data_IF_923846062550
#
_entry.id   IF_923846062550
#
_cell.length_a   1.000
_cell.length_b   1.000
_cell.length_c   1.000
_cell.angle_alpha   90.00
_cell.angle_beta   90.00
_cell.angle_gamma   90.00
#
_symmetry.space_group_name_H-M   'P 1'
#
loop_
_entity.id
_entity.type
_entity.pdbx_description
1 polymer ?
#
# COMPACT_ATOMS: atom_id res chain seq x y z
N UNK A 1 -2.06 4.14 -16.15
CA UNK A 1 -1.35 5.35 -16.89
C UNK A 1 0.28 5.27 -16.64
N UNK A 2 0.81 4.99 -18.14
CA UNK A 2 2.34 4.74 -18.22
C UNK A 2 2.52 6.30 -18.25
N UNK A 3 3.51 6.81 -18.13
CA UNK A 3 4.42 7.79 -18.77
C UNK A 3 4.98 7.80 -19.95
N UNK A 4 4.38 7.99 -21.13
CA UNK A 4 5.02 7.62 -22.57
C UNK A 4 5.78 8.65 -22.80
N UNK A 5 5.93 10.11 -22.59
CA UNK A 5 6.94 11.03 -22.69
C UNK A 5 7.00 12.39 -21.50
N UNK A 6 8.43 12.62 -21.50
CA UNK A 6 8.48 13.49 -20.53
C UNK A 6 9.68 14.90 -21.33
N UNK A 7 8.88 16.06 -21.53
CA UNK A 7 9.69 16.83 -22.28
C UNK A 7 9.99 18.14 -21.47
N UNK A 8 10.78 19.10 -21.27
CA UNK A 8 11.47 19.89 -20.81
C UNK A 8 10.92 20.95 -22.01
N UNK A 9 10.63 22.40 -21.40
CA UNK A 9 10.26 23.14 -21.64
C UNK A 9 10.24 24.80 -20.93
N UNK A 10 10.70 25.30 -21.60
CA UNK A 10 10.91 26.52 -21.30
C UNK A 10 9.71 27.79 -21.37
N UNK A 11 9.18 28.03 -20.63
CA UNK A 11 8.57 28.95 -20.53
C UNK A 11 8.44 30.23 -19.54
N UNK A 12 8.51 31.65 -20.13
CA UNK A 12 8.95 32.29 -19.53
C UNK A 12 10.31 32.56 -18.23
N UNK A 13 11.07 31.43 -18.65
CA UNK A 13 12.55 31.48 -18.16
C UNK A 13 11.62 30.30 -17.01
N UNK A 14 11.35 29.58 -16.92
CA UNK A 14 10.85 28.76 -15.91
C UNK A 14 10.92 27.46 -16.41
N UNK A 15 11.23 26.03 -16.37
CA UNK A 15 11.41 25.00 -16.27
C UNK A 15 10.21 24.62 -16.31
N UNK A 16 9.33 24.11 -17.42
CA UNK A 16 8.34 23.46 -16.90
C UNK A 16 8.29 21.83 -17.66
N UNK A 17 7.88 20.97 -16.79
CA UNK A 17 7.46 19.61 -17.46
C UNK A 17 6.45 19.14 -18.11
N UNK A 18 6.53 18.75 -19.15
CA UNK A 18 5.07 18.02 -20.22
C UNK A 18 5.00 16.49 -19.84
N UNK A 19 4.06 16.22 -19.30
CA UNK A 19 3.81 14.88 -19.06
C UNK A 19 3.02 14.42 -19.69
N UNK A 20 3.25 13.27 -20.88
CA UNK A 20 2.34 12.61 -22.04
C UNK A 20 2.06 11.51 -21.16
N UNK A 21 0.93 10.93 -20.73
CA UNK A 21 -0.03 9.70 -20.24
C UNK A 21 -0.42 9.23 -21.03
N UNK A 22 -0.26 7.57 -21.22
CA UNK A 22 -0.77 6.78 -21.97
C UNK A 22 -1.76 5.95 -21.01
N UNK A 23 -3.01 5.80 -21.10
CA UNK A 23 -3.45 4.71 -20.37
C UNK A 23 -2.55 3.60 -20.92
N UNK A 24 -2.95 2.85 -19.85
CA UNK A 24 -1.45 0.87 -19.37
C UNK A 24 -2.70 0.01 -20.76
N UNK A 25 -1.82 -0.50 -21.47
CA UNK A 25 -3.04 -1.58 -22.22
C UNK A 25 -2.77 -2.58 -21.23
N UNK A 26 -4.26 -3.04 -20.64
CA UNK A 26 -4.13 -4.21 -19.94
C UNK A 26 -3.99 -5.45 -20.14
N UNK A 27 -1.84 -4.94 -19.55
CA UNK A 27 -1.24 -6.55 -19.68
C UNK A 27 -2.14 -7.78 -18.79
N UNK A 28 -2.87 -8.29 -19.70
CA UNK A 28 -3.28 -9.94 -19.23
C UNK A 28 -2.41 -10.40 -18.66
N UNK A 29 -1.89 -9.89 -16.98
CA UNK A 29 -1.10 -10.87 -16.24
C UNK A 29 -1.63 -11.80 -15.31
N UNK A 30 -1.84 -13.09 -15.92
CA UNK A 30 -2.07 -14.46 -15.80
C UNK A 30 -3.10 -14.22 -14.60
N UNK A 31 -4.09 -14.97 -15.06
CA UNK A 31 -5.37 -15.30 -13.78
C UNK A 31 -4.65 -16.00 -12.74
N UNK A 32 -4.55 -15.30 -11.80
CA UNK A 32 -3.87 -15.94 -10.77
C UNK A 32 -5.12 -16.25 -9.91
N UNK A 33 -5.96 -16.88 -9.53
CA UNK A 33 -7.24 -16.99 -8.95
C UNK A 33 -7.19 -16.04 -7.72
N UNK A 34 -8.60 -15.30 -7.66
CA UNK A 34 -8.54 -14.28 -6.14
C UNK A 34 -8.86 -14.96 -5.25
N UNK A 35 -7.94 -15.14 -4.25
CA UNK A 35 -8.47 -15.67 -2.90
C UNK A 35 -9.14 -15.78 -1.93
N UNK A 36 -10.50 -16.17 -1.91
CA UNK A 36 -11.47 -15.94 -0.65
C UNK A 36 -11.05 -17.01 0.15
N UNK A 37 -11.34 -17.02 1.43
CA UNK A 37 -10.95 -17.30 2.72
C UNK A 37 -11.98 -17.50 3.74
N UNK A 38 -12.65 -18.36 4.54
CA UNK A 38 -12.98 -18.42 5.17
C UNK A 38 -13.68 -16.92 5.59
N UNK A 39 -14.67 -16.93 4.21
CA UNK A 39 -15.62 -15.86 4.14
C UNK A 39 -14.76 -14.10 3.76
N UNK A 40 -13.70 -14.09 4.05
CA UNK A 40 -12.89 -13.35 3.51
C UNK A 40 -12.67 -13.64 2.30
N UNK A 41 -13.19 -12.03 1.70
CA UNK A 41 -13.44 -11.45 0.13
C UNK A 41 -11.89 -10.94 -0.63
N UNK A 42 -11.14 -11.65 -1.36
CA UNK A 42 -9.89 -10.96 -1.69
C UNK A 42 -9.47 -9.63 -1.38
N UNK A 43 -10.40 -8.65 -1.40
CA UNK A 43 -10.60 -7.10 -1.18
C UNK A 43 -10.57 -6.72 0.50
N UNK A 44 -11.17 -8.10 1.09
CA UNK A 44 -11.09 -7.54 2.63
C UNK A 44 -9.62 -8.35 3.01
N UNK A 45 -9.31 -9.14 2.51
CA UNK A 45 -7.50 -9.76 2.72
C UNK A 45 -6.86 -8.70 2.24
N UNK A 46 -6.98 -7.82 1.40
CA UNK A 46 -6.10 -7.06 0.71
C UNK A 46 -5.90 -5.51 2.12
N UNK A 47 -7.41 -4.98 1.94
CA UNK A 47 -7.70 -4.14 3.49
C UNK A 47 -6.96 -4.05 4.66
N UNK A 48 -6.90 -5.35 4.43
CA UNK A 48 -6.33 -5.90 6.29
C UNK A 48 -4.75 -6.16 5.98
N UNK A 49 -4.37 -6.27 5.16
CA UNK A 49 -3.02 -6.47 4.94
C UNK A 49 -2.56 -4.93 4.42
N UNK A 50 -3.37 -3.81 4.21
CA UNK A 50 -3.15 -2.34 3.64
C UNK A 50 -3.20 -2.32 5.56
N UNK A 51 -3.92 -2.17 6.22
CA UNK A 51 -3.52 -1.87 7.65
C UNK A 51 -2.70 -2.21 8.57
N UNK A 52 -2.50 -3.81 7.89
CA UNK A 52 -1.24 -4.33 8.51
C UNK A 52 0.13 -3.45 8.10
N UNK A 53 0.33 -3.22 7.14
CA UNK A 53 0.78 -2.69 6.67
C UNK A 53 1.48 -1.29 7.05
N UNK A 54 0.22 -0.64 7.33
CA UNK A 54 0.14 0.86 7.56
C UNK A 54 0.23 1.50 9.03
N UNK A 55 -0.81 0.80 9.38
CA UNK A 55 -0.98 0.77 11.51
C UNK A 55 -0.45 -0.43 12.60
N UNK A 56 0.59 -1.02 11.80
CA UNK A 56 0.62 -2.33 12.55
C UNK A 56 -0.80 -3.34 13.09
N UNK A 57 -1.93 -2.85 12.74
CA UNK A 57 -3.24 -3.58 13.00
C UNK A 57 -2.94 -5.32 12.61
N UNK A 58 -2.48 -5.86 13.88
CA UNK A 58 -2.86 -7.28 13.68
C UNK A 58 -4.36 -7.95 13.69
N UNK A 59 -5.22 -8.58 13.24
CA UNK A 59 -5.87 -9.45 13.51
C UNK A 59 -5.65 -10.18 14.73
N UNK A 60 -6.69 -9.99 15.86
CA UNK A 60 -7.02 -10.68 17.20
C UNK A 60 -7.32 -12.54 16.76
N UNK A 61 -6.44 -13.15 17.12
CA UNK A 61 -6.26 -14.51 17.24
C UNK A 61 -7.94 -14.64 17.71
N UNK A 62 -8.71 -15.29 16.39
CA UNK A 62 -9.66 -16.50 16.27
C UNK A 62 -9.79 -17.15 17.33
N UNK A 63 -10.72 -17.88 17.53
CA UNK A 63 -10.99 -18.97 18.48
C UNK A 63 -10.09 -20.41 17.97
N UNK A 64 -10.42 -20.08 16.38
CA UNK A 64 -9.67 -21.20 15.75
C UNK A 64 -7.88 -20.94 15.47
N UNK A 65 -7.12 -21.88 15.75
CA UNK A 65 -5.70 -21.31 15.60
C UNK A 65 -5.42 -21.62 14.33
N UNK A 66 -5.95 -22.64 13.37
CA UNK A 66 -5.48 -22.70 12.07
C UNK A 66 -6.17 -22.12 11.12
N UNK A 67 -7.22 -21.30 11.18
CA UNK A 67 -8.09 -20.36 10.18
C UNK A 67 -7.36 -18.83 10.40
N UNK A 68 -6.74 -18.68 11.92
CA UNK A 68 -5.79 -17.84 11.95
C UNK A 68 -4.35 -17.62 11.31
N UNK A 69 -3.48 -18.71 10.93
CA UNK A 69 -2.33 -18.83 10.61
C UNK A 69 -2.43 -19.13 9.18
N UNK A 70 -3.46 -19.35 8.14
CA UNK A 70 -3.65 -19.41 7.04
C UNK A 70 -4.15 -17.86 6.53
N UNK A 71 -5.14 -17.63 7.05
CA UNK A 71 -5.64 -16.10 6.62
C UNK A 71 -4.39 -14.79 7.32
N UNK A 72 -3.30 -15.23 8.10
CA UNK A 72 -2.21 -14.33 8.93
C UNK A 72 -0.76 -14.46 7.31
N UNK A 73 -1.15 -15.77 6.83
CA UNK A 73 -0.21 -15.94 5.59
C UNK A 73 -0.43 -15.16 4.20
N UNK A 74 -2.01 -15.00 4.39
CA UNK A 74 -2.37 -14.20 3.10
C UNK A 74 -2.32 -12.85 3.74
N UNK A 75 -1.87 -11.80 4.57
CA UNK A 75 -2.33 -10.98 4.80
C UNK A 75 -0.71 -10.71 4.48
N UNK A 76 0.06 -11.58 5.35
CA UNK A 76 1.82 -11.13 5.29
C UNK A 76 2.14 -12.03 3.26
N UNK A 77 1.30 -12.36 2.48
CA UNK A 77 1.76 -12.27 0.92
C UNK A 77 2.20 -13.52 0.45
N UNK A 78 1.37 -15.01 0.66
CA UNK A 78 1.46 -15.84 0.69
C UNK A 78 2.34 -16.23 -1.14
N UNK A 79 1.79 -15.29 -1.76
CA UNK A 79 2.15 -15.28 -3.45
C UNK A 79 2.37 -13.72 -3.71
N UNK A 80 3.27 -12.84 -3.02
CA UNK A 80 3.65 -11.95 -3.08
C UNK A 80 5.17 -11.62 -3.44
N UNK A 81 5.33 -10.59 -4.64
CA UNK A 81 7.47 -11.19 -4.89
C UNK A 81 7.94 -10.50 -3.66
N UNK A 82 6.91 -9.81 -2.81
CA UNK A 82 7.23 -8.89 -1.06
C UNK A 82 6.68 -9.42 -0.17
N UNK A 83 7.19 -9.95 0.58
CA UNK A 83 6.39 -10.33 1.90
C UNK A 83 6.43 -9.30 2.67
N UNK A 84 5.20 -9.12 3.65
CA UNK A 84 4.96 -8.43 4.63
C UNK A 84 5.03 -8.56 5.47
N UNK A 85 6.31 -8.60 6.63
CA UNK A 85 6.60 -9.70 8.00
C UNK A 85 5.84 -8.54 9.15
N UNK A 86 6.19 -7.12 8.99
CA UNK A 86 5.48 -6.27 9.96
C UNK A 86 5.02 -4.77 9.69
N UNK A 87 5.12 -3.73 9.98
CA UNK A 87 4.66 -2.53 9.34
C UNK A 87 6.26 -1.64 9.22
N UNK A 88 5.53 -1.00 8.12
CA UNK A 88 6.89 -0.53 7.13
C UNK A 88 7.75 0.31 7.87
N UNK A 89 6.87 1.46 8.86
CA UNK A 89 7.36 2.29 9.44
C UNK A 89 8.35 2.21 10.55
N UNK A 90 8.17 0.98 11.37
CA UNK A 90 8.78 0.83 12.51
C UNK A 90 10.85 1.02 12.15
N UNK A 91 11.11 -0.03 11.64
CA UNK A 91 12.29 -0.67 11.14
C UNK A 91 13.02 1.37 10.57
N UNK A 92 11.85 1.89 9.50
CA UNK A 92 13.04 3.13 9.15
C UNK A 92 12.79 4.10 10.05
N UNK A 93 12.08 4.22 11.24
CA UNK A 93 11.94 5.00 12.07
C UNK A 93 13.33 4.84 13.49
N UNK A 94 13.16 3.44 14.03
CA UNK A 94 14.23 2.90 14.13
C UNK A 94 15.71 3.57 14.06
N UNK A 95 15.84 3.61 12.65
CA UNK A 95 16.90 4.73 11.89
C UNK A 95 16.60 5.86 11.47
N UNK A 96 15.66 6.37 10.87
CA UNK A 96 15.78 7.63 10.90
C UNK A 96 15.19 8.70 12.03
N UNK A 97 14.88 8.78 12.90
CA UNK A 97 14.06 9.50 14.04
C UNK A 97 14.86 10.50 14.40
N UNK A 98 16.20 10.76 14.28
CA UNK A 98 16.59 11.54 14.09
C UNK A 98 16.94 13.02 12.44
N UNK A 99 16.23 12.27 12.02
CA UNK A 99 15.64 12.93 10.97
C UNK A 99 14.43 13.09 10.36
N UNK A 100 13.20 13.83 11.04
CA UNK A 100 11.77 13.21 10.71
C UNK A 100 11.27 13.64 8.94
N UNK A 101 11.87 14.20 8.70
CA UNK A 101 11.63 14.76 7.32
C UNK A 101 12.29 13.72 6.49
N UNK A 102 13.41 13.09 6.24
CA UNK A 102 13.87 12.03 6.05
C UNK A 102 13.21 11.29 5.98
N UNK A 103 12.69 10.94 7.38
CA UNK A 103 11.85 9.72 7.60
C UNK A 103 10.66 9.82 6.92
N UNK A 104 10.00 11.23 7.01
CA UNK A 104 8.69 10.98 6.21
C UNK A 104 8.79 10.87 4.46
N UNK A 105 9.86 11.33 3.69
CA UNK A 105 10.26 10.64 2.34
C UNK A 105 10.60 9.46 2.44
N UNK A 106 11.20 8.66 3.29
CA UNK A 106 11.64 7.41 3.16
C UNK A 106 10.23 6.43 3.44
N UNK A 107 9.19 7.07 4.43
CA UNK A 107 8.53 6.03 4.88
C UNK A 107 7.43 6.03 3.62
N UNK A 108 6.90 7.31 3.06
CA UNK A 108 5.88 7.18 1.52
C UNK A 108 6.57 6.57 1.27
N UNK A 109 7.54 6.46 0.06
CA UNK A 109 8.56 5.70 -0.93
C UNK A 109 8.11 4.11 -0.29
N UNK A 110 8.30 3.94 0.56
CA UNK A 110 8.64 2.57 1.14
C UNK A 110 6.88 1.98 1.22
N UNK A 111 6.17 2.72 1.78
CA UNK A 111 4.63 2.43 1.69
C UNK A 111 4.23 2.09 0.17
N UNK A 112 4.61 3.18 -0.95
CA UNK A 112 4.40 2.68 -1.84
C UNK A 112 4.52 1.74 -2.69
N UNK A 113 5.73 1.27 -1.94
CA UNK A 113 6.41 0.28 -2.84
C UNK A 113 5.73 -1.07 -2.20
N UNK A 114 5.92 -1.42 -1.33
CA UNK A 114 5.07 -2.57 -0.66
C UNK A 114 3.60 -2.46 -0.89
N UNK A 115 2.81 -1.44 -0.82
CA UNK A 115 1.42 -1.47 -0.96
C UNK A 115 1.33 -2.28 -2.63
N UNK A 116 2.04 -1.76 -3.67
CA UNK A 116 1.96 -2.34 -5.00
C UNK A 116 2.77 -4.04 -5.17
N UNK A 117 3.82 -3.74 -4.36
CA UNK A 117 4.75 -5.06 -4.75
C UNK A 117 4.20 -6.27 -3.92
N UNK A 118 3.61 -5.69 -3.22
CA UNK A 118 2.21 -7.18 -2.18
C UNK A 118 1.31 -7.06 -2.77
N UNK A 119 0.90 -6.17 -3.95
CA UNK A 119 -0.36 -6.78 -4.65
C UNK A 119 -1.97 -6.43 -3.84
N UNK A 120 -1.35 -4.96 -2.75
CA UNK A 120 -2.24 -4.62 -1.96
C UNK A 120 -3.37 -3.73 -2.75
N UNK A 121 -2.90 -3.10 -3.81
CA UNK A 121 -3.35 -2.04 -4.71
C UNK A 121 -3.19 -1.97 -6.03
N UNK A 122 -3.47 -1.96 -7.02
CA UNK A 122 -2.84 -1.65 -8.56
C UNK A 122 -2.63 0.31 -8.47
N UNK A 123 -3.99 0.89 -7.99
CA UNK A 123 -3.51 2.51 -7.63
C UNK A 123 -3.20 3.26 -6.38
N UNK A 124 -2.77 3.76 -6.57
CA UNK A 124 -2.69 4.96 -5.42
C UNK A 124 -3.45 6.36 -5.01
N UNK A 125 -4.21 6.85 -4.83
CA UNK A 125 -5.32 7.65 -4.84
C UNK A 125 -5.14 8.58 -3.79
N UNK A 126 -4.64 7.83 -2.53
CA UNK A 126 -4.28 9.28 -2.09
C UNK A 126 -2.78 8.65 -0.49
N UNK A 127 -1.97 9.03 -0.34
CA UNK A 127 -1.19 8.32 0.78
C UNK A 127 -0.52 9.71 1.39
N UNK A 128 -1.03 10.33 2.79
CA UNK A 128 -0.98 11.55 3.61
C UNK A 128 -0.27 10.68 4.93
N UNK A 129 1.02 10.77 5.36
CA UNK A 129 1.63 10.84 6.19
C UNK A 129 2.25 12.08 6.98
N UNK A 130 1.39 11.86 8.40
CA UNK A 130 1.92 13.40 9.26
C UNK A 130 2.53 12.57 10.37
N UNK A 131 3.77 13.01 10.71
CA UNK A 131 4.19 12.60 12.02
C UNK A 131 3.51 13.62 13.27
N UNK A 132 3.39 13.32 14.37
CA UNK A 132 2.25 13.48 15.17
C UNK A 132 3.54 14.19 16.24
N UNK A 133 2.53 14.26 17.82
CA UNK A 133 3.97 14.16 19.01
C UNK A 133 3.91 12.12 19.09
N UNK A 134 4.68 12.63 20.29
CA UNK A 134 4.58 11.21 20.80
C UNK A 134 5.29 10.28 19.98
N UNK A 135 6.01 10.16 19.17
CA UNK A 135 6.19 9.31 17.70
C UNK A 135 5.20 8.36 17.20
N UNK A 136 3.67 8.92 16.85
CA UNK A 136 3.00 8.94 16.70
C UNK A 136 2.93 9.13 14.90
N UNK A 137 2.50 7.74 13.93
CA UNK A 137 2.44 8.57 12.45
C UNK A 137 1.02 8.37 12.14
N UNK A 138 0.06 9.97 12.06
CA UNK A 138 -1.16 9.69 11.42
C UNK A 138 -1.13 9.39 9.80
N UNK A 139 -1.85 8.21 9.46
CA UNK A 139 -1.87 7.58 7.92
C UNK A 139 -3.65 8.21 7.74
N UNK A 140 -3.21 8.27 6.83
CA UNK A 140 -4.57 8.88 5.61
C UNK A 140 -4.12 7.93 4.32
N UNK A 141 -5.04 6.67 4.12
CA UNK A 141 -4.61 6.19 2.42
C UNK A 141 -5.96 6.05 1.63
N UNK A 142 -6.20 5.88 0.65
CA UNK A 142 -6.74 5.63 -0.62
C UNK A 142 -6.08 4.70 -1.40
N UNK A 143 -6.56 3.51 -1.82
CA UNK A 143 -6.08 2.87 -3.09
C UNK A 143 -7.16 2.15 -3.74
N UNK A 144 -6.75 1.85 -5.24
CA UNK A 144 -7.52 1.24 -5.90
C UNK A 144 -7.05 -0.29 -6.06
N UNK A 145 -8.00 -1.71 -6.24
CA UNK A 145 -7.65 -3.06 -6.44
C UNK A 145 -7.75 -2.78 -8.05
N UNK A 146 -6.91 -3.80 -8.32
CA UNK A 146 -7.22 -4.30 -10.03
C UNK A 146 -8.26 -4.49 -9.89
N UNK A 147 -8.75 -4.14 -11.24
CA UNK A 147 -10.03 -5.03 -11.92
C UNK A 147 -10.31 -6.15 -12.17
N UNK A 148 -11.40 -7.04 -11.51
CA UNK A 148 -10.84 -8.78 -10.92
C UNK A 148 -12.12 -8.67 -12.85
N UNK A 149 -12.44 -7.83 -12.57
CA UNK A 149 -13.92 -8.35 -13.37
C UNK A 149 -14.00 -6.85 -14.79
N UNK A 150 -14.62 -6.60 -15.91
CA UNK A 150 -14.72 -5.89 -16.71
C UNK A 150 -16.04 -4.90 -16.37
N UNK A 151 -17.39 -5.78 -15.80
CA UNK A 151 -18.46 -5.33 -15.69
C UNK A 151 -18.59 -4.51 -13.92
N UNK A 152 -17.69 -4.50 -13.42
CA UNK A 152 -17.77 -4.06 -12.14
C UNK A 152 -16.62 -3.41 -11.65
N UNK A 153 -16.43 -2.26 -11.16
CA UNK A 153 -15.90 -1.37 -10.64
C UNK A 153 -14.59 -1.96 -9.85
N UNK A 154 -13.75 -1.44 -9.87
CA UNK A 154 -12.62 -2.07 -9.17
C UNK A 154 -12.48 -1.29 -7.38
N UNK A 155 -12.28 -2.39 -6.72
CA UNK A 155 -13.26 -2.15 -5.45
C UNK A 155 -12.08 -0.82 -4.39
N UNK A 156 -11.85 -0.24 -3.53
CA UNK A 156 -11.28 0.69 -2.85
C UNK A 156 -11.19 0.87 -1.92
N UNK A 157 -9.68 0.78 -1.36
CA UNK A 157 -9.37 0.17 -0.11
C UNK A 157 -9.22 1.74 1.33
N UNK A 158 -9.62 2.19 1.92
CA UNK A 158 -9.33 3.51 2.95
C UNK A 158 -8.71 2.85 3.90
N UNK A 159 -7.85 3.56 4.50
CA UNK A 159 -6.98 3.29 5.68
C UNK A 159 -6.85 4.91 6.61
N UNK A 160 -7.30 4.68 7.51
CA UNK A 160 -7.15 6.13 8.52
C UNK A 160 -6.70 5.45 9.57
N UNK A 161 -5.55 5.80 10.40
CA UNK A 161 -5.19 5.71 11.33
C UNK A 161 -4.45 6.14 12.01
N UNK A 162 -3.76 5.59 13.36
CA UNK A 162 -2.76 6.00 13.55
C UNK A 162 -1.38 4.69 14.02
N UNK A 163 -0.20 5.00 13.69
CA UNK A 163 0.74 4.26 13.95
C UNK A 163 1.69 4.20 14.72
N UNK A 164 1.73 3.79 15.85
CA UNK A 164 3.14 4.33 17.31
C UNK A 164 3.87 3.34 16.82
N UNK A 165 4.99 4.22 16.74
CA UNK A 165 6.25 3.98 15.88
C UNK A 165 7.45 3.56 17.39
N UNK A 166 6.77 3.42 18.21
CA UNK A 166 7.62 2.52 19.29
C UNK A 166 7.71 1.30 19.82
N UNK A 167 6.85 0.79 19.00
CA UNK A 167 6.41 -0.68 19.62
C UNK A 167 7.47 -1.44 18.75
#
# INVERSE_FOLDING_TARGET
>A
MQVESVLPKSIRGKTTFVLTLKPYSQAQGNSVIEMNFNGYSADKIAELRARFLLLNELLSPSQNRNDYSMLNSFIKGYDNSVKVEQCVFLNLWARLKNDPQLFLTHARLTAIYYLKMSRTVEHILELKLTLLKNNILSVQFRGQRKQAYSNQEPAIIEVKGNCDLNK
#
